data_IF_291942889440
#
_entry.id   IF_291942889440
#
_cell.length_a   1.000
_cell.length_b   1.000
_cell.length_c   1.000
_cell.angle_alpha   90.00
_cell.angle_beta   90.00
_cell.angle_gamma   90.00
#
_symmetry.space_group_name_H-M   'P 1'
#
loop_
_entity.id
_entity.type
_entity.pdbx_description
1 polymer ?
#
# COMPACT_ATOMS: atom_id res chain seq x y z
N UNK A 1 1.28 6.64 -22.37
CA UNK A 1 2.65 6.17 -23.07
C UNK A 1 2.87 5.05 -22.32
N UNK A 2 2.86 3.44 -22.96
CA UNK A 2 3.69 2.11 -22.26
C UNK A 2 4.75 1.87 -22.26
N UNK A 3 5.71 2.53 -21.20
CA UNK A 3 7.45 2.66 -21.34
C UNK A 3 7.38 0.75 -21.17
N UNK A 4 7.36 -0.11 -22.36
CA UNK A 4 7.75 -1.14 -22.50
C UNK A 4 9.52 -0.98 -22.28
N UNK A 5 9.76 -2.01 -21.34
CA UNK A 5 11.12 -2.14 -21.52
C UNK A 5 11.38 -3.59 -22.12
N UNK A 6 12.23 -3.72 -22.81
CA UNK A 6 12.15 -5.10 -23.34
C UNK A 6 12.90 -6.23 -22.79
N UNK A 7 12.70 -7.28 -22.83
CA UNK A 7 12.41 -8.68 -21.49
C UNK A 7 14.31 -8.54 -21.76
N UNK A 8 14.45 -8.89 -23.22
CA UNK A 8 15.99 -9.01 -23.25
C UNK A 8 16.64 -8.12 -22.52
N UNK A 9 16.78 -6.52 -22.84
CA UNK A 9 17.16 -5.51 -22.03
C UNK A 9 17.21 -5.58 -20.83
N UNK A 10 16.09 -6.46 -19.95
CA UNK A 10 16.64 -6.14 -18.47
C UNK A 10 17.10 -8.02 -18.28
N UNK A 11 17.27 -8.74 -19.44
CA UNK A 11 17.87 -10.12 -18.71
C UNK A 11 19.09 -9.91 -18.99
N UNK A 12 19.46 -8.96 -20.09
CA UNK A 12 21.12 -8.55 -20.10
C UNK A 12 21.71 -7.76 -19.01
N UNK A 13 20.54 -7.20 -17.92
CA UNK A 13 20.58 -6.57 -17.09
C UNK A 13 21.05 -7.78 -15.81
N UNK A 14 20.55 -8.38 -16.07
CA UNK A 14 20.68 -9.25 -14.85
C UNK A 14 19.28 -9.74 -13.99
N UNK A 15 18.02 -9.11 -14.71
CA UNK A 15 17.10 -9.39 -14.12
C UNK A 15 16.31 -10.53 -14.00
N UNK A 16 15.88 -11.03 -12.96
CA UNK A 16 15.26 -12.50 -13.19
C UNK A 16 13.51 -12.79 -14.03
N UNK A 17 13.46 -13.24 -14.93
CA UNK A 17 12.76 -13.25 -16.49
C UNK A 17 11.40 -13.03 -15.34
N UNK A 18 11.03 -13.77 -14.60
CA UNK A 18 9.64 -14.14 -13.51
C UNK A 18 9.44 -12.61 -13.03
N UNK A 19 10.32 -11.88 -12.84
CA UNK A 19 10.43 -10.64 -12.15
C UNK A 19 9.84 -9.69 -12.99
N UNK A 20 10.61 -9.99 -14.31
CA UNK A 20 10.21 -8.67 -15.12
C UNK A 20 8.97 -8.78 -15.93
N UNK A 21 8.36 -10.09 -15.68
CA UNK A 21 6.77 -10.66 -15.87
C UNK A 21 5.68 -10.32 -14.67
N UNK A 22 6.24 -10.01 -13.88
CA UNK A 22 5.86 -9.71 -12.70
C UNK A 22 5.53 -8.15 -12.33
N UNK A 23 6.22 -7.86 -12.51
CA UNK A 23 6.54 -5.96 -12.94
C UNK A 23 5.42 -5.55 -14.20
N UNK A 24 5.98 -6.30 -15.00
CA UNK A 24 4.51 -5.60 -15.93
C UNK A 24 2.92 -5.66 -15.44
N UNK A 25 2.84 -7.29 -15.29
CA UNK A 25 1.51 -7.64 -14.89
C UNK A 25 0.85 -6.84 -13.90
N UNK A 26 1.80 -6.59 -12.51
CA UNK A 26 1.11 -6.53 -11.17
C UNK A 26 1.60 -5.00 -11.13
N UNK A 27 2.31 -3.84 -11.44
CA UNK A 27 2.84 -2.71 -11.34
C UNK A 27 1.33 -1.76 -10.53
N UNK A 28 0.71 -2.00 -12.12
CA UNK A 28 -0.18 -0.62 -11.60
C UNK A 28 -0.98 -1.42 -10.98
N UNK A 29 -1.52 -2.37 -10.35
CA UNK A 29 -2.71 -3.39 -9.25
C UNK A 29 -1.25 -2.46 -7.61
N UNK A 30 0.03 -2.85 -7.71
CA UNK A 30 0.73 -2.66 -6.08
C UNK A 30 0.47 -1.28 -6.38
N UNK A 31 1.05 -0.32 -7.28
CA UNK A 31 0.47 1.14 -7.10
C UNK A 31 -0.34 1.45 -6.97
N UNK A 32 -1.67 0.74 -7.04
CA UNK A 32 -2.99 1.60 -6.91
C UNK A 32 -3.06 1.04 -5.09
N UNK A 33 -2.64 -0.27 -4.97
CA UNK A 33 -2.97 -0.66 -3.43
C UNK A 33 -2.00 0.06 -2.48
N UNK A 34 -0.81 0.49 -2.57
CA UNK A 34 0.15 1.46 -1.99
C UNK A 34 -0.23 2.59 -1.89
N UNK A 35 -1.08 3.42 -3.01
CA UNK A 35 -1.60 4.59 -2.99
C UNK A 35 -2.94 4.22 -2.25
N UNK A 36 -3.67 3.26 -2.13
CA UNK A 36 -4.91 3.22 -1.28
C UNK A 36 -4.78 3.08 0.37
N UNK A 37 -2.88 2.60 0.74
CA UNK A 37 -2.76 2.68 1.73
C UNK A 37 -1.84 4.27 2.17
N UNK A 38 -1.44 4.85 1.36
CA UNK A 38 -0.64 5.81 2.05
C UNK A 38 -1.09 7.49 1.05
N UNK A 39 -1.89 7.21 0.36
CA UNK A 39 -2.41 8.68 -0.33
C UNK A 39 -1.46 9.38 -1.18
N UNK A 40 -0.52 9.19 -1.59
CA UNK A 40 0.54 9.98 -2.11
C UNK A 40 1.10 8.71 -3.52
N UNK A 41 0.54 8.92 -4.71
CA UNK A 41 1.24 8.47 -5.94
C UNK A 41 2.74 8.66 -5.98
N UNK A 42 3.37 8.99 -5.33
CA UNK A 42 4.70 9.43 -5.88
C UNK A 42 5.80 8.49 -4.79
N UNK A 43 4.95 8.49 -3.73
CA UNK A 43 5.33 7.40 -2.56
C UNK A 43 5.00 5.62 -2.42
N UNK A 44 3.61 5.92 -3.03
CA UNK A 44 3.10 4.71 -3.81
C UNK A 44 4.22 3.84 -5.16
N UNK A 45 4.45 4.99 -5.64
CA UNK A 45 5.41 4.39 -6.83
C UNK A 45 6.86 3.58 -6.23
N UNK A 46 7.55 4.71 -5.20
CA UNK A 46 8.21 4.37 -4.56
C UNK A 46 8.57 3.54 -4.32
N UNK A 47 7.27 3.22 -2.87
CA UNK A 47 7.61 1.94 -2.06
C UNK A 47 7.32 0.68 -3.44
N UNK A 48 6.50 0.97 -4.22
CA UNK A 48 6.42 -0.39 -5.09
C UNK A 48 7.74 -0.95 -5.63
N UNK A 49 8.48 0.53 -6.12
CA UNK A 49 9.65 0.39 -7.31
C UNK A 49 10.74 -0.46 -5.83
N UNK A 50 10.82 -0.18 -5.18
CA UNK A 50 11.94 -0.93 -3.51
C UNK A 50 11.53 -2.14 -3.31
N UNK A 51 10.13 -2.64 -3.27
CA UNK A 51 9.37 -3.70 -3.57
C UNK A 51 10.18 -4.90 -4.09
N UNK A 52 10.39 -4.55 -5.44
CA UNK A 52 10.39 -5.29 -6.70
C UNK A 52 12.29 -5.19 -6.12
N UNK A 53 13.02 -4.14 -6.11
CA UNK A 53 14.00 -4.12 -6.28
C UNK A 53 14.53 -4.99 -4.77
N UNK A 54 14.54 -5.19 -4.00
CA UNK A 54 14.47 -5.97 -2.57
C UNK A 54 13.86 -7.56 -3.05
N UNK A 55 12.72 -7.75 -4.14
CA UNK A 55 12.57 -9.08 -4.65
C UNK A 55 14.03 -9.72 -5.48
N UNK A 56 15.02 -8.72 -5.92
CA UNK A 56 15.56 -9.16 -6.84
C UNK A 56 16.65 -10.41 -6.66
N UNK A 57 16.90 -10.02 -5.54
CA UNK A 57 18.27 -11.08 -4.88
C UNK A 57 17.37 -12.32 -4.47
N UNK A 58 16.34 -12.66 -3.78
CA UNK A 58 15.32 -13.66 -3.74
C UNK A 58 14.32 -14.43 -4.44
N UNK A 59 14.44 -13.80 -5.73
CA UNK A 59 13.35 -14.46 -6.77
C UNK A 59 13.09 -15.60 -6.71
N UNK A 60 14.04 -16.27 -7.35
CA UNK A 60 14.28 -17.51 -7.30
C UNK A 60 13.85 -18.57 -6.22
N UNK A 61 13.66 -18.16 -4.91
CA UNK A 61 13.30 -18.61 -4.00
C UNK A 61 11.78 -18.40 -3.66
N UNK A 62 11.32 -17.66 -4.58
CA UNK A 62 9.99 -17.08 -4.40
C UNK A 62 8.28 -18.25 -5.24
N UNK A 63 8.08 -18.94 -4.51
CA UNK A 63 7.38 -19.75 -5.04
C UNK A 63 5.51 -19.01 -4.87
N UNK A 64 5.62 -17.48 -4.98
CA UNK A 64 4.18 -17.34 -4.80
C UNK A 64 4.45 -15.68 -5.18
N UNK A 65 5.28 -15.37 -6.46
CA UNK A 65 5.30 -13.86 -6.69
C UNK A 65 4.47 -12.97 -6.19
N UNK A 66 2.90 -12.97 -6.69
CA UNK A 66 2.08 -12.00 -6.44
C UNK A 66 1.32 -11.88 -4.82
N UNK A 67 1.62 -12.76 -4.20
CA UNK A 67 1.21 -12.91 -2.77
C UNK A 67 2.84 -12.23 -1.97
N UNK A 68 3.74 -12.77 -2.28
CA UNK A 68 4.75 -12.47 -1.70
C UNK A 68 4.94 -10.54 -2.10
N UNK A 69 5.45 -10.19 -3.45
CA UNK A 69 4.94 -8.30 -3.61
C UNK A 69 3.82 -8.00 -2.95
N UNK A 70 2.72 -8.43 -3.09
CA UNK A 70 1.55 -7.54 -2.37
C UNK A 70 1.61 -7.60 -0.58
N UNK A 71 2.43 -8.40 -0.40
CA UNK A 71 2.84 -8.75 1.40
C UNK A 71 4.09 -7.28 1.44
N UNK A 72 5.15 -7.68 0.88
CA UNK A 72 6.19 -6.49 0.77
C UNK A 72 5.62 -4.99 0.43
N UNK A 73 4.44 -4.77 -0.24
CA UNK A 73 4.08 -3.78 -0.46
C UNK A 73 3.28 -3.10 0.68
N UNK A 74 2.69 -4.00 1.33
CA UNK A 74 2.15 -3.67 2.60
C UNK A 74 2.71 -3.50 3.56
N UNK A 75 3.49 -4.29 3.64
CA UNK A 75 4.83 -3.81 4.80
C UNK A 75 5.22 -2.60 4.97
N UNK A 76 5.81 -2.29 3.70
CA UNK A 76 6.42 -1.21 2.99
C UNK A 76 5.84 0.31 3.42
N UNK A 77 4.08 0.35 2.91
CA UNK A 77 3.23 1.44 3.26
C UNK A 77 3.32 1.29 5.24
N UNK A 78 3.15 0.19 5.74
CA UNK A 78 2.88 0.46 7.31
C UNK A 78 4.51 1.02 7.52
N UNK A 79 5.62 0.79 7.18
CA UNK A 79 6.53 1.46 7.98
C UNK A 79 6.72 2.35 7.25
N UNK A 80 6.34 3.33 6.37
CA UNK A 80 6.64 4.48 6.06
C UNK A 80 5.60 5.22 6.97
N UNK A 81 4.10 4.66 7.12
CA UNK A 81 3.21 5.37 7.73
C UNK A 81 3.78 5.11 9.57
N UNK A 82 4.60 4.37 10.00
CA UNK A 82 5.08 4.53 10.93
C UNK A 82 6.24 5.48 11.49
N UNK A 83 7.06 5.41 10.64
CA UNK A 83 8.31 6.59 10.01
C UNK A 83 7.23 8.22 10.12
N UNK A 84 6.43 8.37 9.42
CA UNK A 84 5.83 9.37 8.77
C UNK A 84 5.30 10.33 10.12
N UNK A 85 4.54 9.19 11.34
CA UNK A 85 4.20 9.55 12.49
C UNK A 85 5.38 9.78 13.45
N UNK A 86 6.47 9.16 13.46
CA UNK A 86 7.37 9.72 14.31
C UNK A 86 7.88 11.06 14.04
N UNK A 87 8.42 11.42 12.77
CA UNK A 87 8.73 12.59 11.95
C UNK A 87 7.26 13.65 12.19
N UNK A 88 6.30 13.46 12.43
CA UNK A 88 4.85 14.56 12.66
C UNK A 88 5.22 15.14 14.25
N UNK A 89 5.59 13.72 14.79
CA UNK A 89 5.41 13.64 16.48
C UNK A 89 6.39 14.79 16.72
N UNK A 90 7.89 14.39 16.23
CA UNK A 90 9.27 15.03 16.72
C UNK A 90 8.94 17.06 15.87
N UNK A 91 7.92 17.06 14.59
CA UNK A 91 7.92 18.84 14.13
C UNK A 91 6.32 19.46 15.03
N UNK A 92 5.70 18.75 15.70
CA UNK A 92 5.13 19.09 16.47
C UNK A 92 5.71 19.29 17.88
N UNK A 93 6.50 19.20 18.29
CA UNK A 93 7.95 19.75 19.21
C UNK A 93 8.30 20.72 18.42
N UNK A 94 8.47 21.19 17.59
CA UNK A 94 9.24 22.45 16.84
C UNK A 94 8.18 22.97 16.24
N UNK A 95 7.32 23.06 15.57
CA UNK A 95 6.58 23.84 14.61
C UNK A 95 4.93 23.78 14.69
N UNK A 96 4.35 24.93 15.35
CA UNK A 96 2.80 24.88 15.13
C UNK A 96 2.00 25.57 14.35
N UNK A 97 2.69 25.46 12.97
CA UNK A 97 2.07 25.53 11.61
C UNK A 97 3.16 24.80 10.36
N UNK A 98 2.93 24.02 10.09
CA UNK A 98 2.92 23.77 7.92
C UNK A 98 2.38 22.32 8.16
N UNK A 99 0.99 22.43 7.89
CA UNK A 99 -0.02 21.55 6.98
C UNK A 99 0.72 20.49 5.90
N UNK A 100 1.46 19.06 5.96
CA UNK A 100 2.30 18.81 5.36
C UNK A 100 1.10 19.07 3.71
N UNK A 101 1.86 19.42 2.64
CA UNK A 101 1.15 19.79 1.49
C UNK A 101 0.62 18.21 0.96
N UNK A 102 -0.77 17.90 0.81
CA UNK A 102 -1.40 16.81 -0.26
C UNK A 102 -0.65 16.84 -1.88
N UNK A 103 0.41 16.09 -1.81
CA UNK A 103 0.93 16.00 -2.83
C UNK A 103 -0.54 16.08 -3.96
N UNK A 104 0.07 16.66 -5.46
CA UNK A 104 -1.17 16.51 -5.98
C UNK A 104 -2.10 15.50 -6.49
N UNK A 105 -3.49 15.71 -5.95
CA UNK A 105 -4.49 14.54 -5.89
C UNK A 105 -5.36 14.56 -7.44
N UNK A 106 -5.21 13.94 -8.44
CA UNK A 106 -6.31 13.60 -9.01
C UNK A 106 -7.21 13.49 -7.95
N UNK A 107 -9.04 13.79 -8.17
CA UNK A 107 -9.84 13.84 -7.56
C UNK A 107 -10.15 12.50 -7.55
N UNK A 108 -9.92 11.65 -6.92
CA UNK A 108 -9.97 10.10 -6.28
C UNK A 108 -11.21 10.06 -4.79
N UNK A 109 -12.36 9.91 -5.08
CA UNK A 109 -13.97 9.57 -4.32
C UNK A 109 -13.35 8.47 -3.88
N UNK A 110 -12.70 8.11 -3.43
CA UNK A 110 -12.37 6.62 -3.05
C UNK A 110 -11.64 6.65 -2.27
N UNK A 111 -10.34 7.59 -2.38
CA UNK A 111 -9.33 8.21 -1.79
C UNK A 111 -10.39 8.99 -0.38
N UNK A 112 -10.71 10.03 -1.07
CA UNK A 112 -10.90 10.87 -0.19
C UNK A 112 -11.98 10.20 1.09
N UNK A 113 -12.81 9.56 0.43
CA UNK A 113 -13.94 8.39 1.63
C UNK A 113 -12.88 7.67 2.34
N UNK A 114 -11.33 7.23 1.90
CA UNK A 114 -10.62 6.37 2.53
C UNK A 114 -10.12 6.70 3.76
N UNK A 115 -9.57 8.60 3.15
CA UNK A 115 -8.60 9.41 4.05
C UNK A 115 -9.05 10.08 5.30
N UNK A 116 -10.36 9.39 5.09
CA UNK A 116 -11.21 10.24 6.72
C UNK A 116 -11.58 8.78 7.65
N UNK A 117 -10.99 7.73 7.38
CA UNK A 117 -10.55 6.98 8.24
C UNK A 117 -9.00 6.72 9.03
N UNK A 118 -9.05 6.59 9.74
CA UNK A 118 -8.13 6.18 10.91
C UNK A 118 -7.05 5.20 10.22
N UNK A 119 -5.37 4.92 10.41
CA UNK A 119 -4.87 4.41 9.36
C UNK A 119 -4.87 2.78 9.47
N UNK A 120 -5.22 2.42 10.59
CA UNK A 120 -5.67 1.12 11.03
C UNK A 120 -7.29 0.46 10.55
N UNK A 121 -7.69 1.23 10.36
CA UNK A 121 -9.23 1.04 9.91
C UNK A 121 -9.15 1.06 8.27
N UNK A 122 -8.19 2.11 7.62
CA UNK A 122 -8.19 2.42 6.07
C UNK A 122 -7.19 0.78 5.62
N UNK A 123 -6.10 0.63 6.57
CA UNK A 123 -5.88 -0.95 6.23
C UNK A 123 -6.45 -1.47 6.07
N UNK A 124 -7.18 -2.35 7.35
CA UNK A 124 -8.13 -3.28 7.43
C UNK A 124 -9.28 -3.33 6.21
N UNK A 125 -10.46 -2.05 5.57
CA UNK A 125 -10.83 -2.18 4.77
C UNK A 125 -10.61 -2.45 3.37
N UNK A 126 -9.28 -1.40 3.22
CA UNK A 126 -8.43 -1.97 2.03
C UNK A 126 -8.20 -3.46 1.62
N UNK A 127 -7.40 -4.10 2.78
CA UNK A 127 -7.17 -5.70 2.62
C UNK A 127 -7.93 -6.66 2.46
N UNK A 128 -9.32 -5.85 2.99
CA UNK A 128 -10.45 -6.92 2.66
C UNK A 128 -10.94 -6.75 1.72
N UNK A 129 -11.02 -5.42 1.31
CA UNK A 129 -11.84 -5.69 -0.45
C UNK A 129 -10.97 -5.28 -1.30
N UNK A 130 -9.68 -4.85 -1.31
CA UNK A 130 -9.17 -4.52 -2.17
C UNK A 130 -8.50 -5.89 -2.80
N UNK A 131 -8.11 -6.48 -1.55
CA UNK A 131 -6.98 -7.74 -1.92
C UNK A 131 -7.89 -8.95 -1.69
N UNK A 132 -9.10 -8.67 -1.20
CA UNK A 132 -10.01 -10.09 -1.09
C UNK A 132 -9.49 -10.88 0.43
N UNK A 133 -8.87 -10.93 1.10
CA UNK A 133 -8.24 -11.45 2.13
C UNK A 133 -9.02 -11.89 3.36
N UNK A 134 -9.16 -12.61 3.94
CA UNK A 134 -9.55 -13.64 5.05
C UNK A 134 -9.29 -12.85 6.60
N UNK A 135 -10.20 -12.58 7.08
CA UNK A 135 -9.70 -11.85 8.81
C UNK A 135 -8.36 -12.39 9.14
N UNK A 136 -7.95 -13.80 8.92
CA UNK A 136 -6.60 -14.42 9.83
C UNK A 136 -5.58 -13.68 9.06
N UNK A 137 -5.47 -13.53 7.51
CA UNK A 137 -4.43 -12.71 6.95
C UNK A 137 -4.36 -11.77 7.33
N UNK A 138 -5.27 -10.66 7.31
CA UNK A 138 -5.31 -9.23 7.68
C UNK A 138 -4.65 -8.98 9.21
N UNK A 139 -5.24 -10.11 10.00
CA UNK A 139 -5.06 -9.96 11.37
C UNK A 139 -3.37 -10.02 11.78
N UNK A 140 -2.61 -10.85 10.76
CA UNK A 140 -1.08 -11.66 10.49
C UNK A 140 -0.60 -9.79 10.31
N UNK A 141 -1.10 -9.69 9.03
CA UNK A 141 -0.48 -8.30 8.19
C UNK A 141 -1.02 -6.88 9.32
N UNK A 142 -1.49 -6.78 10.07
CA UNK A 142 -1.65 -5.71 11.07
C UNK A 142 -1.33 -5.76 12.62
N UNK A 143 -1.04 -7.26 12.72
CA UNK A 143 -0.25 -7.60 14.04
C UNK A 143 -1.59 -7.62 15.26
N UNK A 144 -2.85 -7.93 14.73
CA UNK A 144 -3.98 -7.99 15.88
C UNK A 144 -4.41 -9.56 15.80
N UNK A 145 -5.71 -9.86 16.45
CA UNK A 145 -6.30 -10.58 16.90
C UNK A 145 -7.39 -10.38 15.20
N UNK A 146 -7.89 -11.83 14.78
CA UNK A 146 -8.62 -11.89 14.08
C UNK A 146 -10.31 -10.99 14.48
N UNK A 147 -10.39 -11.17 15.91
CA UNK A 147 -11.67 -10.63 16.67
C UNK A 147 -11.49 -8.92 16.35
N UNK A 148 -10.26 -8.22 16.13
CA UNK A 148 -10.07 -6.84 15.96
C UNK A 148 -10.16 -6.52 14.18
N UNK A 149 -9.97 -7.44 13.55
CA UNK A 149 -10.26 -6.89 12.11
C UNK A 149 -11.56 -6.95 11.75
N UNK A 150 -12.35 -7.74 12.67
CA UNK A 150 -13.77 -7.53 12.18
C UNK A 150 -14.16 -6.21 12.85
N UNK A 151 -13.96 -6.11 14.26
CA UNK A 151 -14.42 -4.83 14.61
C UNK A 151 -13.82 -3.26 13.97
N UNK A 152 -12.65 -3.45 13.08
CA UNK A 152 -11.96 -2.44 12.59
C UNK A 152 -12.84 -2.04 11.51
N UNK A 153 -13.33 -3.16 10.62
CA UNK A 153 -13.86 -3.31 9.61
C UNK A 153 -15.27 -3.00 9.67
N UNK A 154 -16.04 -3.48 10.62
CA UNK A 154 -17.27 -2.89 11.13
C UNK A 154 -17.55 -1.44 11.41
N UNK A 155 -16.52 -1.14 12.22
CA UNK A 155 -16.66 0.75 12.73
C UNK A 155 -16.44 1.81 10.83
N UNK A 156 -15.39 1.08 10.45
CA UNK A 156 -15.06 1.72 8.93
C UNK A 156 -15.84 2.04 8.47
N UNK A 157 -16.93 0.60 8.12
CA UNK A 157 -17.99 1.09 7.04
C UNK A 157 -19.58 1.73 7.65
N UNK A 158 -19.38 1.64 9.01
CA UNK A 158 -20.48 2.36 9.83
C UNK A 158 -20.16 4.08 9.41
N UNK A 159 -18.74 4.40 9.27
CA UNK A 159 -18.04 5.51 9.47
C UNK A 159 -18.65 6.18 8.18
N UNK A 160 -17.76 5.11 7.06
CA UNK A 160 -18.61 5.35 5.77
C UNK A 160 -19.40 5.73 5.23
N UNK A 161 -20.48 4.73 6.16
CA UNK A 161 -22.32 5.23 5.42
C UNK A 161 -22.78 6.83 5.64
N UNK A 162 -22.10 6.46 6.88
CA UNK A 162 -22.64 8.21 7.49
C UNK A 162 -22.37 9.01 6.29
N UNK A 163 -21.39 8.60 5.50
CA UNK A 163 -21.08 10.11 5.01
C UNK A 163 -21.81 10.20 3.51
N UNK A 164 -22.28 8.93 2.85
CA UNK A 164 -22.71 8.78 2.10
C UNK A 164 -24.05 9.01 1.79
N UNK A 165 -24.93 8.96 3.26
CA UNK A 165 -26.26 9.40 3.60
C UNK A 165 -26.38 10.58 3.51
N UNK A 166 -27.06 11.34 2.42
CA UNK A 166 -27.49 13.00 2.80
C UNK A 166 -28.44 13.43 3.98
#
# INVERSE_FOLDING_TARGET
MRTSVPTERAERLGWPTGLVDAYRDQWLDLVRLAYLLTGDRSVAEELVQDAFLAARSRWYQVERPRTYLRTAVVNATRDWGRHQQIVRKHRRSVEQALRPAVGTHEPDELWDALARLDDRRRRAVVLRFYLDLPDPEIAELLGCRPGTVRTLIHRALRDLRREVTP
#
